data_IF_026703790190
#
_entry.id   IF_026703790190
#
_cell.length_a   1.000
_cell.length_b   1.000
_cell.length_c   1.000
_cell.angle_alpha   90.00
_cell.angle_beta   90.00
_cell.angle_gamma   90.00
#
_symmetry.space_group_name_H-M   'P 1'
#
loop_
_entity.id
_entity.type
_entity.pdbx_description
1 polymer ?
#
# COMPACT_ATOMS: atom_id res chain seq x y z
N UNK A 1 -2.27 21.35 0.20
CA UNK A 1 -3.16 20.97 1.75
C UNK A 1 -2.55 22.39 2.19
N UNK A 2 -3.85 23.11 2.79
CA UNK A 2 -3.91 24.21 3.75
C UNK A 2 -3.45 23.65 4.68
N UNK A 3 -2.69 24.46 5.68
CA UNK A 3 -2.40 24.44 7.40
C UNK A 3 -3.46 25.27 8.51
N UNK A 4 -4.16 24.10 9.13
CA UNK A 4 -4.88 24.59 10.52
C UNK A 4 -4.66 25.98 10.79
N UNK A 5 -5.76 26.88 10.61
CA UNK A 5 -4.92 27.79 11.75
C UNK A 5 -4.55 27.49 13.37
N UNK A 6 -4.57 26.70 13.61
CA UNK A 6 -4.02 26.65 14.98
C UNK A 6 -2.75 26.04 15.08
N UNK A 7 -2.14 25.51 14.05
CA UNK A 7 -0.81 25.52 13.67
C UNK A 7 0.30 26.95 13.56
N UNK A 8 1.25 26.79 14.04
CA UNK A 8 2.60 27.95 14.13
C UNK A 8 2.96 27.81 12.27
N UNK A 9 3.36 28.99 11.37
CA UNK A 9 3.77 28.96 10.20
C UNK A 9 5.03 28.20 10.01
N UNK A 10 5.21 27.50 8.80
CA UNK A 10 5.42 26.94 8.56
C UNK A 10 7.13 27.46 7.43
N UNK A 11 8.26 27.35 8.19
CA UNK A 11 9.67 28.10 7.66
C UNK A 11 10.63 26.98 6.78
N UNK A 12 10.14 25.69 7.27
CA UNK A 12 10.85 24.65 6.56
C UNK A 12 10.39 23.41 6.66
N UNK A 13 10.45 22.43 5.50
CA UNK A 13 9.91 21.00 5.62
C UNK A 13 11.42 20.12 6.38
N UNK A 14 11.57 19.31 7.50
CA UNK A 14 12.80 18.73 7.39
C UNK A 14 12.43 17.37 7.01
N UNK A 15 11.48 16.86 7.38
CA UNK A 15 11.44 15.43 6.97
C UNK A 15 9.74 15.19 6.16
N UNK A 16 10.02 14.31 5.39
CA UNK A 16 8.39 13.66 4.61
C UNK A 16 8.18 12.53 4.66
N UNK A 17 7.08 11.86 4.92
CA UNK A 17 6.65 10.06 4.93
C UNK A 17 5.01 10.59 4.31
N UNK A 18 4.75 9.22 3.75
CA UNK A 18 3.58 8.78 2.78
C UNK A 18 3.23 7.70 3.46
N UNK A 19 2.00 7.08 3.82
CA UNK A 19 1.46 6.00 3.53
C UNK A 19 0.01 5.64 2.75
N UNK A 20 -0.09 4.62 2.27
CA UNK A 20 -1.67 4.48 1.21
C UNK A 20 -2.26 3.46 2.25
N UNK A 21 -3.37 4.00 1.92
CA UNK A 21 -4.65 3.26 2.87
C UNK A 21 -5.89 3.12 2.35
N UNK A 22 -6.20 1.83 1.80
CA UNK A 22 -7.70 1.71 1.17
C UNK A 22 -8.63 1.85 2.40
N UNK A 23 -9.78 2.48 1.49
CA UNK A 23 -11.11 2.30 2.64
C UNK A 23 -11.57 1.58 1.92
N UNK A 24 -11.63 0.82 0.48
CA UNK A 24 -12.53 0.34 -0.25
C UNK A 24 -11.94 -0.13 -1.69
N UNK A 25 -12.28 -1.67 -1.75
CA UNK A 25 -12.09 -2.13 -3.11
C UNK A 25 -13.08 -2.99 -3.52
N UNK A 26 -13.88 -2.75 -4.85
CA UNK A 26 -15.23 -2.89 -5.17
C UNK A 26 -14.36 -3.92 -7.08
N UNK A 27 -14.60 -5.10 -6.75
CA UNK A 27 -14.58 -5.78 -8.11
C UNK A 27 -15.84 -6.00 -8.91
N UNK A 28 -15.95 -5.59 -10.45
CA UNK A 28 -16.45 -5.52 -10.99
C UNK A 28 -16.04 -6.29 -12.13
N UNK A 29 -17.23 -6.85 -13.33
CA UNK A 29 -16.60 -6.90 -14.40
C UNK A 29 -15.88 -6.33 -15.49
N UNK A 30 -14.80 -6.67 -15.88
CA UNK A 30 -13.40 -6.12 -16.17
C UNK A 30 -12.71 -4.93 -15.39
N UNK A 31 -13.01 -4.60 -14.17
CA UNK A 31 -12.39 -3.89 -13.76
C UNK A 31 -12.72 -3.87 -12.24
N UNK A 32 -11.74 -3.17 -11.62
CA UNK A 32 -11.26 -3.23 -9.70
C UNK A 32 -11.03 -1.40 -9.76
N UNK A 33 -12.82 -1.34 -8.65
CA UNK A 33 -12.45 0.22 -8.39
C UNK A 33 -11.83 -0.14 -6.68
N UNK A 34 -10.91 1.24 -7.00
CA UNK A 34 -10.12 1.20 -5.54
C UNK A 34 -10.36 2.91 -5.24
N UNK A 35 -10.80 2.81 -3.79
CA UNK A 35 -10.73 3.92 -2.95
C UNK A 35 -9.98 4.29 -1.62
N UNK A 36 -9.18 5.02 -1.60
CA UNK A 36 -8.31 4.98 -0.19
C UNK A 36 -7.73 6.56 0.30
N UNK A 37 -6.40 6.81 0.69
CA UNK A 37 -6.45 7.81 1.18
C UNK A 37 -4.69 7.80 1.33
N UNK A 38 -3.85 8.61 0.57
CA UNK A 38 -2.44 9.30 0.99
C UNK A 38 -2.81 9.77 2.26
N UNK A 39 -1.95 8.86 3.27
CA UNK A 39 -1.64 9.49 4.90
C UNK A 39 -0.43 9.80 4.48
N UNK A 40 -0.67 11.57 4.94
CA UNK A 40 1.22 12.38 4.98
C UNK A 40 1.51 12.94 6.27
N UNK A 41 3.27 12.84 6.54
CA UNK A 41 3.47 13.16 7.60
C UNK A 41 4.44 14.21 7.13
N UNK A 42 4.76 15.39 8.07
CA UNK A 42 5.53 16.27 7.77
C UNK A 42 6.26 17.00 9.07
N UNK A 43 7.34 16.72 9.46
CA UNK A 43 7.89 17.32 10.37
C UNK A 43 8.60 18.37 9.84
N UNK A 44 8.27 19.70 10.63
CA UNK A 44 8.83 20.94 9.59
C UNK A 44 9.22 22.17 11.41
N UNK A 45 10.24 22.34 10.25
CA UNK A 45 11.00 24.09 11.59
C UNK A 45 9.62 25.37 11.55
N UNK A 46 9.03 25.31 12.42
CA UNK A 46 8.21 26.66 12.87
C UNK A 46 8.75 28.08 12.52
N UNK A 47 7.86 29.03 12.73
CA UNK A 47 8.51 30.39 13.00
C UNK A 47 8.61 31.15 14.56
N UNK A 48 7.85 29.95 15.33
CA UNK A 48 7.54 30.10 17.15
C UNK A 48 8.90 29.66 16.98
N UNK A 49 9.77 30.32 18.52
CA UNK A 49 10.78 29.94 18.92
C UNK A 49 10.38 29.15 20.39
N UNK A 50 9.43 28.77 21.19
CA UNK A 50 9.23 28.14 21.55
C UNK A 50 8.53 26.71 21.24
N UNK A 51 8.52 26.42 20.30
CA UNK A 51 8.04 25.40 19.23
C UNK A 51 8.59 25.40 17.98
N UNK A 52 10.22 25.16 17.80
CA UNK A 52 10.68 25.36 16.84
C UNK A 52 10.49 24.40 15.83
N UNK A 53 9.63 23.13 16.16
CA UNK A 53 9.93 21.66 16.05
C UNK A 53 8.36 21.31 15.95
N UNK A 54 7.58 21.43 14.95
CA UNK A 54 6.41 20.98 14.65
C UNK A 54 5.74 19.56 13.78
N UNK A 55 5.12 18.83 13.84
CA UNK A 55 4.24 17.89 13.15
C UNK A 55 2.90 17.84 12.48
N UNK A 56 2.59 17.37 11.25
CA UNK A 56 1.61 17.93 10.66
C UNK A 56 1.14 16.69 10.35
N UNK A 57 -0.25 16.00 10.35
CA UNK A 57 -0.17 15.27 9.66
C UNK A 57 -1.58 15.27 8.82
N UNK A 58 -1.61 15.03 7.38
CA UNK A 58 -2.71 15.31 6.53
C UNK A 58 -2.97 14.33 5.73
N UNK A 59 -4.49 13.97 4.95
CA UNK A 59 -4.79 13.34 4.32
C UNK A 59 -5.30 13.75 2.53
N UNK A 60 -4.92 12.96 1.79
CA UNK A 60 -5.78 13.27 0.32
C UNK A 60 -6.09 11.78 0.16
N UNK A 61 -7.74 11.98 -0.54
CA UNK A 61 -8.36 10.77 -1.12
C UNK A 61 -8.03 10.91 -2.38
N UNK A 62 -8.10 9.67 -2.38
CA UNK A 62 -8.15 9.31 -4.14
C UNK A 62 -8.96 7.92 -4.52
N UNK A 63 -9.45 7.71 -6.20
CA UNK A 63 -10.54 7.39 -6.71
C UNK A 63 -9.77 6.53 -7.50
N UNK A 64 -9.47 5.61 -8.21
CA UNK A 64 -8.62 4.84 -9.08
C UNK A 64 -9.48 3.70 -9.80
N UNK A 65 -9.54 3.37 -10.68
CA UNK A 65 -10.15 2.42 -11.69
C UNK A 65 -9.01 1.12 -12.37
N UNK A 66 -8.69 0.12 -11.86
CA UNK A 66 -7.85 -0.94 -12.25
C UNK A 66 -8.59 -1.34 -13.87
N UNK A 67 -8.39 -1.47 -14.77
CA UNK A 67 -8.82 -2.36 -15.84
C UNK A 67 -8.63 -3.57 -15.65
N UNK A 68 -9.07 -5.26 -15.98
CA UNK A 68 -8.90 -5.76 -15.55
C UNK A 68 -9.30 -7.11 -16.58
N UNK A 69 -8.85 -7.38 -17.58
CA UNK A 69 -9.49 -8.40 -18.71
C UNK A 69 -9.88 -9.67 -18.21
N UNK A 70 -11.51 -10.19 -17.62
CA UNK A 70 -11.82 -11.58 -17.11
C UNK A 70 -11.78 -11.67 -15.51
N UNK A 71 -11.80 -10.28 -15.01
CA UNK A 71 -12.02 -10.40 -13.82
C UNK A 71 -13.84 -10.20 -13.30
N UNK A 72 -14.19 -10.88 -12.73
CA UNK A 72 -15.96 -10.85 -12.30
C UNK A 72 -16.03 -10.74 -10.78
N UNK A 73 -17.14 -9.77 -10.61
CA UNK A 73 -17.39 -9.83 -8.90
C UNK A 73 -17.08 -10.67 -8.19
N UNK A 74 -17.04 -12.17 -8.71
CA UNK A 74 -16.95 -13.22 -6.99
C UNK A 74 -15.31 -13.60 -7.45
N UNK A 75 -14.37 -13.36 -8.04
CA UNK A 75 -13.22 -13.35 -8.05
C UNK A 75 -11.94 -12.61 -7.20
N UNK A 76 -11.53 -14.13 -6.14
CA UNK A 76 -10.48 -13.39 -5.40
C UNK A 76 -9.50 -12.58 -5.54
N UNK A 77 -9.44 -11.20 -5.81
CA UNK A 77 -8.37 -10.16 -6.16
C UNK A 77 -7.68 -9.22 -4.93
N UNK A 78 -6.48 -9.38 -5.04
CA UNK A 78 -5.45 -9.10 -4.27
C UNK A 78 -5.00 -7.86 -4.73
N UNK A 79 -5.18 -6.30 -3.41
CA UNK A 79 -4.88 -5.11 -4.54
C UNK A 79 -4.19 -4.75 -3.49
N UNK A 80 -2.83 -4.42 -3.79
CA UNK A 80 -1.60 -3.76 -2.71
C UNK A 80 -1.46 -2.12 -3.23
N UNK A 81 -0.68 -1.59 -2.53
CA UNK A 81 -0.26 -0.25 -3.17
C UNK A 81 1.10 0.31 -2.64
N UNK A 82 2.20 0.52 -3.21
CA UNK A 82 3.38 0.91 -3.39
C UNK A 82 3.77 2.21 -3.45
N UNK A 83 3.86 3.29 -2.24
CA UNK A 83 4.27 4.37 -2.52
C UNK A 83 5.64 4.95 -2.79
N UNK A 84 5.93 4.84 -4.07
CA UNK A 84 7.36 5.40 -4.87
C UNK A 84 8.62 6.32 -4.37
N UNK A 85 7.31 7.94 -4.76
CA UNK A 85 7.85 8.43 -4.33
C UNK A 85 7.08 9.51 -3.56
N UNK A 86 7.00 10.28 -2.74
CA UNK A 86 6.36 11.33 -1.86
C UNK A 86 7.28 12.68 -1.60
N UNK A 87 6.78 13.68 -2.50
CA UNK A 87 7.16 14.98 -1.92
C UNK A 87 6.24 16.61 -1.48
N UNK A 88 6.79 16.87 -0.77
CA UNK A 88 6.06 17.95 -0.25
C UNK A 88 6.75 18.95 0.09
N UNK A 89 6.16 20.05 -1.14
CA UNK A 89 7.12 21.41 -0.74
C UNK A 89 6.05 22.27 -0.60
N UNK A 90 7.05 23.35 -0.03
CA UNK A 90 6.11 24.44 0.56
C UNK A 90 5.75 25.75 -0.50
N UNK A 91 4.41 26.17 -0.26
CA UNK A 91 3.93 27.18 -1.76
C UNK A 91 4.15 28.53 -0.43
N UNK A 92 3.93 28.63 0.38
CA UNK A 92 4.10 29.61 1.46
C UNK A 92 4.02 29.06 2.71
N UNK A 93 3.87 29.81 4.15
CA UNK A 93 4.09 29.44 5.41
C UNK A 93 2.81 28.54 5.70
N UNK A 94 1.74 28.93 5.29
CA UNK A 94 0.46 28.01 5.69
C UNK A 94 -0.22 27.30 4.46
N UNK A 95 0.84 26.80 3.49
CA UNK A 95 0.26 25.83 2.27
C UNK A 95 1.53 25.18 1.70
N UNK A 96 1.20 23.92 2.24
CA UNK A 96 1.90 22.92 1.33
C UNK A 96 0.92 22.14 -0.13
N UNK A 97 2.46 22.24 -0.96
CA UNK A 97 2.39 21.20 -2.29
C UNK A 97 2.49 19.73 -1.76
N UNK A 98 1.70 19.09 -1.73
CA UNK A 98 2.04 17.13 -1.73
C UNK A 98 1.61 16.45 -3.34
N UNK A 99 2.71 16.01 -3.44
CA UNK A 99 2.75 15.11 -4.72
C UNK A 99 3.51 13.63 -4.47
N UNK A 100 2.75 12.81 -5.00
CA UNK A 100 3.31 11.63 -4.27
C UNK A 100 3.37 10.85 -5.54
N UNK A 101 3.89 9.67 -6.33
CA UNK A 101 3.82 8.24 -6.93
C UNK A 101 3.24 7.18 -6.54
N UNK A 102 2.39 6.92 -6.98
CA UNK A 102 1.89 5.51 -6.18
C UNK A 102 1.83 4.45 -7.22
N UNK A 103 2.53 3.46 -7.33
CA UNK A 103 2.00 2.16 -8.07
C UNK A 103 0.43 1.07 -6.90
N UNK A 104 -0.59 1.00 -7.92
CA UNK A 104 -1.35 -0.18 -7.78
C UNK A 104 -0.97 -1.35 -8.26
N UNK A 105 -0.84 -2.47 -7.02
CA UNK A 105 -1.08 -3.49 -8.33
C UNK A 105 -2.16 -4.62 -7.86
N UNK A 106 -2.66 -5.25 -9.00
CA UNK A 106 -3.93 -6.41 -8.50
C UNK A 106 -3.50 -7.19 -8.91
N UNK A 107 -3.96 -8.22 -8.23
CA UNK A 107 -3.30 -9.70 -8.70
C UNK A 107 -4.65 -10.74 -8.60
N UNK A 108 -5.15 -11.24 -9.57
CA UNK A 108 -6.23 -12.27 -9.48
C UNK A 108 -6.11 -13.73 -9.22
N UNK A 109 -7.39 -14.68 -9.06
CA UNK A 109 -6.62 -15.84 -9.18
C UNK A 109 -7.90 -16.69 -9.17
N UNK A 110 -7.83 -17.30 -10.60
CA UNK A 110 -8.65 -18.14 -10.92
C UNK A 110 -8.29 -19.43 -10.98
N UNK A 111 -9.93 -20.17 -10.14
CA UNK A 111 -9.78 -21.39 -10.61
C UNK A 111 -10.11 -22.29 -11.69
N UNK A 112 -8.83 -23.17 -12.61
CA UNK A 112 -9.47 -23.39 -13.98
C UNK A 112 -9.46 -25.12 -13.54
N UNK A 113 -10.59 -25.48 -14.14
CA UNK A 113 -10.67 -26.94 -14.20
C UNK A 113 -9.89 -27.34 -15.72
N UNK A 114 -9.07 -28.30 -15.29
CA UNK A 114 -8.25 -28.87 -17.05
C UNK A 114 -8.47 -30.59 -16.66
N UNK A 115 -9.53 -30.67 -18.03
CA UNK A 115 -9.11 -31.90 -18.23
C UNK A 115 -7.58 -32.69 -18.67
N UNK A 116 -7.10 -33.66 -18.24
CA UNK A 116 -5.83 -34.33 -19.15
C UNK A 116 -5.83 -35.80 -18.96
N UNK A 117 -5.58 -36.28 -20.22
CA UNK A 117 -5.62 -37.81 -20.43
C UNK A 117 -4.60 -38.40 -19.94
N UNK A 118 -4.30 -38.82 -18.57
CA UNK A 118 -3.51 -39.78 -17.69
C UNK A 118 -3.60 -40.97 -17.97
N UNK A 119 -4.19 -41.65 -19.07
CA UNK A 119 -3.65 -43.39 -19.49
C UNK A 119 -5.07 -43.50 -20.67
N UNK A 120 -4.72 -44.84 -21.36
CA UNK A 120 -5.11 -44.91 -22.37
C UNK A 120 -5.33 -46.83 -22.19
N UNK A 121 -6.53 -47.21 -22.49
CA UNK A 121 -6.65 -48.31 -22.08
C UNK A 121 -7.13 -48.94 -23.34
N UNK A 122 -6.03 -49.96 -24.24
CA UNK A 122 -5.89 -50.33 -25.59
C UNK A 122 -6.16 -51.89 -25.90
N UNK A 123 -6.78 -52.72 -26.52
CA UNK A 123 -7.04 -53.88 -27.35
C UNK A 123 -5.62 -54.43 -27.96
N UNK A 124 -5.15 -53.77 -28.34
CA UNK A 124 -3.77 -54.05 -29.37
C UNK A 124 -2.35 -52.73 -28.79
N UNK A 125 -1.29 -54.00 -28.65
CA UNK A 125 -0.08 -52.98 -28.36
C UNK A 125 0.24 -51.56 -29.42
N UNK A 126 0.38 -50.26 -28.73
CA UNK A 126 0.70 -48.98 -29.41
C UNK A 126 1.97 -48.93 -28.28
N UNK A 127 2.61 -48.01 -29.03
CA UNK A 127 3.92 -46.77 -29.01
C UNK A 127 3.54 -46.17 -28.08
N UNK A 128 3.19 -45.85 -26.40
CA UNK A 128 2.95 -44.62 -26.30
C UNK A 128 3.70 -43.05 -26.09
N UNK A 129 4.30 -41.95 -26.42
CA UNK A 129 4.73 -41.34 -25.60
C UNK A 129 4.08 -40.40 -24.96
N UNK A 130 4.99 -40.00 -23.97
CA UNK A 130 4.42 -39.51 -22.73
C UNK A 130 4.93 -38.55 -22.56
N UNK A 131 4.27 -37.08 -22.03
CA UNK A 131 5.48 -36.13 -21.51
C UNK A 131 5.35 -35.68 -20.48
N UNK A 132 5.65 -35.44 -19.93
CA UNK A 132 5.56 -34.89 -17.88
C UNK A 132 5.57 -33.67 -18.33
N UNK A 133 4.51 -33.03 -17.40
CA UNK A 133 4.20 -31.53 -17.15
C UNK A 133 4.35 -31.07 -15.85
N UNK A 134 5.44 -30.35 -15.37
CA UNK A 134 4.77 -29.76 -13.51
C UNK A 134 3.89 -28.87 -13.43
N UNK A 135 2.94 -28.96 -12.46
CA UNK A 135 1.61 -28.35 -12.59
C UNK A 135 1.74 -27.37 -10.98
N UNK A 136 1.96 -26.40 -11.33
CA UNK A 136 1.64 -25.90 -9.74
C UNK A 136 0.32 -25.51 -9.25
N UNK A 137 0.28 -25.96 -8.40
CA UNK A 137 -1.20 -25.47 -7.35
C UNK A 137 -0.99 -24.85 -6.08
N UNK A 138 -1.85 -23.78 -5.92
CA UNK A 138 -1.84 -22.90 -5.41
C UNK A 138 -2.73 -23.57 -3.44
N UNK A 139 -2.00 -24.45 -2.68
CA UNK A 139 -2.55 -25.18 -1.61
C UNK A 139 -3.94 -24.33 -0.91
N UNK A 140 -2.76 -23.44 -0.32
CA UNK A 140 -2.82 -22.34 0.91
C UNK A 140 -1.90 -21.22 0.52
N UNK A 141 -3.47 -20.09 0.70
CA UNK A 141 -3.14 -18.49 0.98
C UNK A 141 -3.60 -18.21 2.90
N UNK A 142 -2.60 -18.02 3.60
CA UNK A 142 -3.11 -16.86 4.77
C UNK A 142 -2.48 -16.16 4.88
N UNK A 143 -3.30 -14.86 5.69
CA UNK A 143 -2.75 -13.54 5.66
C UNK A 143 -2.92 -13.56 7.37
N UNK A 144 -2.04 -13.11 7.91
CA UNK A 144 -2.46 -12.54 9.16
C UNK A 144 -1.76 -11.74 10.01
N UNK A 145 -2.25 -10.51 11.43
CA UNK A 145 -1.96 -9.54 11.55
C UNK A 145 -0.86 -9.88 12.58
N UNK A 146 0.39 -9.36 12.97
CA UNK A 146 0.64 -9.58 14.56
C UNK A 146 0.97 -8.53 15.03
N UNK A 147 0.99 -8.13 16.13
CA UNK A 147 1.11 -7.43 17.12
C UNK A 147 2.70 -7.42 17.68
N UNK A 148 3.87 -6.49 17.87
CA UNK A 148 5.01 -5.92 18.06
C UNK A 148 4.62 -5.16 19.43
N UNK A 149 5.37 -5.60 20.19
CA UNK A 149 5.80 -4.88 21.49
C UNK A 149 7.09 -4.76 21.87
N UNK A 150 7.62 -3.69 22.42
CA UNK A 150 9.13 -3.84 22.59
C UNK A 150 9.43 -2.43 23.04
N UNK A 151 10.03 -2.45 24.91
CA UNK A 151 10.22 -1.33 25.37
C UNK A 151 11.51 -0.70 24.99
N UNK A 152 12.13 0.70 25.01
CA UNK A 152 13.30 0.82 24.32
C UNK A 152 13.74 1.86 25.61
N UNK A 153 15.09 1.51 26.28
CA UNK A 153 15.72 2.52 27.22
C UNK A 153 16.08 3.59 26.36
N UNK A 154 16.53 4.84 27.02
CA UNK A 154 16.86 5.58 26.51
C UNK A 154 18.88 5.34 27.05
N UNK A 155 19.80 6.03 26.88
CA UNK A 155 21.11 5.70 26.83
C UNK A 155 21.09 7.10 27.99
N UNK A 156 21.48 6.95 29.33
CA UNK A 156 21.81 7.99 30.38
C UNK A 156 22.27 9.40 29.76
N UNK A 157 23.36 9.48 28.74
CA UNK A 157 23.78 10.13 28.10
C UNK A 157 22.66 11.40 27.08
N UNK A 158 21.55 11.04 26.95
CA UNK A 158 20.46 11.53 26.11
C UNK A 158 19.81 11.92 27.21
N UNK A 159 18.71 13.60 26.95
CA UNK A 159 18.00 13.97 27.65
C UNK A 159 16.58 12.94 27.65
N UNK A 160 16.01 13.59 28.58
CA UNK A 160 14.26 13.07 28.73
C UNK A 160 13.82 13.33 27.98
N UNK A 161 12.69 12.22 27.07
CA UNK A 161 12.05 12.35 25.76
C UNK A 161 10.89 13.12 26.28
N UNK A 162 10.65 14.46 26.05
CA UNK A 162 8.92 15.35 26.47
C UNK A 162 7.78 14.87 25.42
N UNK A 163 9.03 14.99 24.07
CA UNK A 163 7.74 14.64 23.42
C UNK A 163 7.93 13.99 22.28
N UNK A 164 7.07 12.87 21.72
CA UNK A 164 7.31 12.10 20.37
C UNK A 164 6.29 12.98 18.99
N UNK A 165 7.23 13.76 18.18
CA UNK A 165 6.77 14.33 16.94
C UNK A 165 6.31 13.80 15.75
N UNK A 166 7.39 12.26 15.98
CA UNK A 166 7.37 11.71 14.67
C UNK A 166 7.26 9.88 14.46
#
# INVERSE_FOLDING_TARGET
>A
YNLPDYRPDIVKVLKEKGEICFDEIQVKEGRIYVKGNLIFHVLYRSDMEEHKLDCLRGQIPFEETISMDGVNELDPVDVTAELEDINIGIINSRKLSVRALVMLKAEMRMRKEAELITGVAMEHPLEILQNRHNILELETCKKDNYRLKQEIELPQSKPDVEQILW
#
